data_IF_249011932714
#
_entry.id   IF_249011932714
#
_cell.length_a   1.000
_cell.length_b   1.000
_cell.length_c   1.000
_cell.angle_alpha   90.00
_cell.angle_beta   90.00
_cell.angle_gamma   90.00
#
_symmetry.space_group_name_H-M   'P 1'
#
loop_
_entity.id
_entity.type
_entity.pdbx_description
1 polymer ?
#
# COMPACT_ATOMS: atom_id res chain seq x y z
N UNK A 1 21.19 -13.50 8.75
CA UNK A 1 19.64 -13.74 8.94
C UNK A 1 18.71 -13.06 8.41
N UNK A 2 18.61 -13.50 6.96
CA UNK A 2 17.19 -12.45 6.52
C UNK A 2 16.03 -12.68 7.17
N UNK A 3 15.82 -11.41 7.54
CA UNK A 3 14.64 -11.57 8.66
C UNK A 3 13.30 -11.48 7.38
N UNK A 4 12.70 -12.81 7.41
CA UNK A 4 11.64 -12.68 6.66
C UNK A 4 10.29 -12.54 7.94
N UNK A 5 9.11 -11.60 7.03
CA UNK A 5 7.54 -11.68 7.49
C UNK A 5 6.88 -11.52 6.66
N UNK A 6 6.09 -12.57 6.70
CA UNK A 6 4.66 -12.95 5.93
C UNK A 6 3.19 -12.02 6.12
N UNK A 7 2.89 -11.25 5.53
CA UNK A 7 1.54 -9.95 5.45
C UNK A 7 0.84 -10.66 4.23
N UNK A 8 -0.50 -10.17 5.19
CA UNK A 8 -1.81 -10.49 4.66
C UNK A 8 -2.37 -8.79 4.41
N UNK A 9 -2.02 -8.30 3.48
CA UNK A 9 -2.87 -7.04 2.86
C UNK A 9 -4.12 -7.07 2.76
N UNK A 10 -5.26 -6.43 3.39
CA UNK A 10 -6.24 -6.55 2.77
C UNK A 10 -6.88 -4.64 2.28
N UNK A 11 -7.77 -5.01 1.27
CA UNK A 11 -8.50 -3.97 0.78
C UNK A 11 -10.49 -3.72 0.91
N UNK A 12 -11.28 -3.15 1.40
CA UNK A 12 -12.67 -3.44 1.39
C UNK A 12 -12.73 -2.27 1.08
N UNK A 13 -13.71 -2.04 -0.38
CA UNK A 13 -14.41 -0.85 -1.00
C UNK A 13 -15.79 -0.98 -1.02
N UNK A 14 -16.49 -0.65 0.26
CA UNK A 14 -18.01 -0.76 0.53
C UNK A 14 -18.79 0.74 -0.45
N UNK A 15 -19.93 0.59 -1.02
CA UNK A 15 -20.36 1.58 -1.74
C UNK A 15 -21.48 1.58 -1.23
N UNK A 16 -22.55 2.66 -1.08
CA UNK A 16 -23.52 2.66 -0.82
C UNK A 16 -24.82 3.56 -2.72
N UNK A 17 -24.80 1.96 -2.53
CA UNK A 17 -25.96 2.19 -3.89
C UNK A 17 -27.30 2.95 -3.74
N UNK A 18 -27.85 2.75 -2.06
CA UNK A 18 -29.16 2.65 -2.14
C UNK A 18 -29.03 3.03 -0.55
N UNK A 19 -30.00 4.29 0.20
CA UNK A 19 -30.07 4.27 1.49
C UNK A 19 -29.83 3.23 2.12
N UNK A 20 -28.84 2.79 3.01
CA UNK A 20 -28.92 1.72 4.05
C UNK A 20 -28.35 0.16 3.23
N UNK A 21 -28.41 0.04 1.53
CA UNK A 21 -27.95 -0.87 1.10
C UNK A 21 -26.45 -0.88 0.27
N UNK A 22 -25.48 -1.43 0.84
CA UNK A 22 -24.45 -1.66 0.46
C UNK A 22 -24.02 -2.39 -0.78
N UNK A 23 -22.97 -2.32 -1.27
CA UNK A 23 -21.97 -3.30 -2.23
C UNK A 23 -21.05 -3.44 -1.81
N UNK A 24 -19.80 -4.47 -1.71
CA UNK A 24 -18.46 -4.87 -0.74
C UNK A 24 -17.84 -5.35 -1.84
N UNK A 25 -16.58 -4.73 -2.16
CA UNK A 25 -15.53 -5.67 -2.64
C UNK A 25 -14.11 -5.53 -1.83
N UNK A 26 -13.74 -7.04 -2.32
CA UNK A 26 -12.76 -7.03 -1.41
C UNK A 26 -11.09 -7.65 -1.83
N UNK A 27 -10.28 -7.22 -1.72
CA UNK A 27 -8.92 -7.38 -2.64
C UNK A 27 -7.90 -8.13 -1.79
N UNK A 28 -7.37 -9.16 -1.69
CA UNK A 28 -6.83 -9.41 -0.69
C UNK A 28 -5.00 -9.77 -0.99
N UNK A 29 -4.16 -9.54 -0.60
CA UNK A 29 -2.67 -10.46 -1.12
C UNK A 29 -1.82 -11.31 0.20
N UNK A 30 -1.19 -12.49 -0.04
CA UNK A 30 -0.24 -12.41 1.17
C UNK A 30 1.34 -12.27 0.37
N UNK A 31 1.87 -11.41 1.31
CA UNK A 31 3.28 -10.63 0.85
C UNK A 31 4.68 -10.67 2.01
N UNK A 32 5.08 -11.90 1.24
CA UNK A 32 6.35 -11.80 2.38
C UNK A 32 7.46 -10.62 2.03
N UNK A 33 7.87 -10.18 2.94
CA UNK A 33 8.70 -9.23 3.12
C UNK A 33 10.03 -9.38 3.87
N UNK A 34 11.25 -9.61 3.17
CA UNK A 34 12.57 -9.93 3.11
C UNK A 34 13.32 -8.76 3.71
N UNK A 35 13.99 -8.30 4.57
CA UNK A 35 14.98 -7.75 4.90
C UNK A 35 16.71 -7.98 4.76
N UNK A 36 17.36 -7.85 3.38
CA UNK A 36 18.48 -7.87 3.61
C UNK A 36 19.21 -7.14 4.39
N UNK A 37 20.02 -5.90 3.99
CA UNK A 37 20.82 -5.28 4.37
C UNK A 37 20.57 -4.02 5.00
N UNK A 38 21.51 -3.63 5.89
CA UNK A 38 20.97 -1.44 5.62
C UNK A 38 22.44 -1.16 5.14
N UNK A 39 22.43 -0.61 4.30
CA UNK A 39 23.76 0.07 3.82
C UNK A 39 23.62 1.51 4.14
N UNK A 40 24.37 2.24 4.82
CA UNK A 40 23.75 3.78 5.24
C UNK A 40 22.90 3.49 6.24
N UNK A 41 22.25 4.84 5.95
CA UNK A 41 20.45 5.15 6.03
C UNK A 41 19.69 4.15 5.41
N UNK A 42 20.18 3.40 4.22
CA UNK A 42 19.20 2.68 3.83
C UNK A 42 18.86 1.25 4.07
N UNK A 43 17.47 0.66 4.13
CA UNK A 43 17.09 -0.48 4.30
C UNK A 43 16.41 -1.31 2.60
N UNK A 44 17.49 -2.22 2.48
CA UNK A 44 17.29 -3.00 1.60
C UNK A 44 15.99 -3.79 1.73
N UNK A 45 15.18 -4.19 0.74
CA UNK A 45 13.73 -5.16 1.53
C UNK A 45 13.56 -5.93 -0.39
N UNK A 46 13.36 -7.52 -0.40
CA UNK A 46 12.59 -8.05 -1.37
C UNK A 46 11.08 -8.16 -1.32
N UNK A 47 9.92 -7.69 -1.76
CA UNK A 47 8.61 -8.00 -1.40
C UNK A 47 8.07 -9.12 -2.79
N UNK A 48 7.88 -10.04 -2.62
CA UNK A 48 7.19 -11.31 -2.90
C UNK A 48 5.39 -11.15 -2.97
N UNK A 49 4.69 -10.71 -3.56
CA UNK A 49 3.13 -10.94 -3.15
C UNK A 49 3.10 -12.57 -3.90
N UNK A 50 2.80 -13.70 -3.05
CA UNK A 50 2.29 -14.89 -3.18
C UNK A 50 1.10 -15.49 -3.58
N UNK A 51 0.02 -14.94 -2.96
CA UNK A 51 -1.16 -14.95 -3.18
C UNK A 51 -1.94 -13.78 -4.01
N UNK A 52 -2.85 -13.52 -4.42
CA UNK A 52 -4.37 -12.86 -4.84
C UNK A 52 -5.47 -13.33 -4.84
N UNK A 53 -6.49 -12.64 -4.24
CA UNK A 53 -7.57 -13.36 -4.24
C UNK A 53 -8.57 -12.10 -3.83
N UNK A 54 -9.68 -11.89 -5.06
CA UNK A 54 -10.26 -10.90 -5.47
C UNK A 54 -11.59 -11.19 -5.29
N UNK A 55 -12.57 -10.48 -4.61
CA UNK A 55 -14.03 -11.21 -4.39
C UNK A 55 -14.82 -11.33 -6.20
N UNK A 56 -14.37 -11.00 -7.22
CA UNK A 56 -15.02 -10.63 -8.50
C UNK A 56 -14.02 -11.10 -9.15
N UNK A 57 -13.49 -12.34 -8.67
CA UNK A 57 -12.43 -12.90 -9.80
C UNK A 57 -12.91 -13.72 -11.38
N UNK A 58 -14.01 -14.31 -10.37
CA UNK A 58 -14.80 -15.06 -11.75
C UNK A 58 -15.43 -13.79 -12.72
N UNK A 59 -15.38 -12.34 -12.80
CA UNK A 59 -15.97 -11.45 -13.63
C UNK A 59 -14.67 -11.34 -14.35
N UNK A 60 -14.81 -10.78 -15.89
CA UNK A 60 -13.89 -10.35 -16.69
C UNK A 60 -13.08 -9.65 -16.29
N UNK A 61 -13.88 -8.36 -15.61
CA UNK A 61 -12.62 -7.58 -15.02
C UNK A 61 -11.78 -7.91 -13.92
N UNK A 62 -12.31 -9.05 -13.10
CA UNK A 62 -11.60 -9.56 -12.31
C UNK A 62 -10.02 -10.07 -12.53
N UNK A 63 -10.86 -11.07 -13.45
CA UNK A 63 -9.48 -11.88 -14.15
C UNK A 63 -8.50 -11.02 -14.86
N UNK A 64 -9.01 -9.48 -15.33
CA UNK A 64 -7.84 -8.42 -15.83
C UNK A 64 -6.99 -8.17 -15.33
N UNK A 65 -7.66 -7.35 -13.79
CA UNK A 65 -6.99 -6.85 -12.76
C UNK A 65 -6.12 -7.89 -11.96
N UNK A 66 -6.40 -8.90 -11.45
CA UNK A 66 -5.56 -10.27 -11.08
C UNK A 66 -4.53 -10.10 -12.24
N UNK A 67 -4.11 -10.30 -13.25
CA UNK A 67 -3.73 -10.60 -14.05
C UNK A 67 -2.43 -9.39 -14.37
N UNK A 68 -2.69 -8.07 -14.32
CA UNK A 68 -1.87 -7.31 -13.61
C UNK A 68 -1.34 -7.06 -12.43
N UNK A 69 -2.37 -7.32 -11.84
CA UNK A 69 -2.00 -7.67 -10.01
C UNK A 69 -0.62 -8.25 -9.93
N UNK A 70 -0.29 -9.27 -10.99
CA UNK A 70 1.17 -10.06 -10.95
C UNK A 70 2.03 -8.82 -11.71
N UNK A 71 2.19 -8.06 -12.03
CA UNK A 71 2.91 -6.89 -12.91
C UNK A 71 4.03 -6.40 -11.45
N UNK A 72 3.43 -6.21 -10.04
CA UNK A 72 4.32 -5.81 -8.82
C UNK A 72 4.23 -7.26 -7.99
N UNK A 73 4.24 -8.27 -8.49
CA UNK A 73 4.45 -9.73 -7.12
C UNK A 73 5.82 -10.08 -7.06
N UNK A 74 6.95 -8.82 -7.45
CA UNK A 74 8.18 -8.70 -7.05
C UNK A 74 8.80 -7.43 -7.52
N UNK A 75 9.33 -7.28 -6.19
CA UNK A 75 10.11 -5.57 -6.27
C UNK A 75 10.84 -5.75 -5.20
N UNK A 76 12.02 -5.70 -5.77
CA UNK A 76 13.18 -5.26 -5.30
C UNK A 76 13.75 -3.40 -4.57
N UNK A 77 13.56 -3.05 -3.74
CA UNK A 77 13.21 -1.79 -2.78
C UNK A 77 14.36 -1.21 -1.62
N UNK A 78 14.81 0.35 -1.66
CA UNK A 78 15.25 0.37 -0.30
C UNK A 78 14.27 1.68 0.12
N UNK A 79 14.11 1.53 1.38
CA UNK A 79 13.63 2.32 2.43
C UNK A 79 14.44 3.40 3.13
N UNK A 80 14.18 4.13 3.38
CA UNK A 80 14.86 5.43 4.30
C UNK A 80 14.46 4.55 5.84
N UNK A 81 15.19 5.72 7.07
CA UNK A 81 14.38 5.26 8.72
C UNK A 81 13.54 5.55 8.79
N UNK A 82 12.56 5.88 8.20
CA UNK A 82 11.19 5.61 8.25
C UNK A 82 9.92 5.28 7.90
N UNK A 83 11.09 3.96 6.79
CA UNK A 83 10.64 3.51 6.13
C UNK A 83 9.47 3.71 5.03
N UNK A 84 10.01 4.60 4.63
CA UNK A 84 9.30 5.17 3.75
C UNK A 84 9.90 4.78 2.24
N UNK A 85 9.13 4.46 0.89
CA UNK A 85 10.32 3.73 -0.41
C UNK A 85 11.14 5.00 -1.01
N UNK A 86 12.50 4.50 -1.21
CA UNK A 86 13.36 5.61 -1.91
C UNK A 86 13.58 5.52 -3.11
N UNK A 87 13.72 4.36 -3.62
CA UNK A 87 13.83 3.68 -4.52
C UNK A 87 13.62 2.16 -5.32
N UNK A 88 13.69 1.68 -6.30
CA UNK A 88 13.02 0.75 -6.95
C UNK A 88 14.25 -0.14 -8.08
N UNK A 89 14.68 -0.56 -7.04
CA UNK A 89 16.27 -1.37 -8.09
C UNK A 89 15.69 -2.47 -8.99
N UNK A 90 14.42 -3.10 -9.37
CA UNK A 90 14.10 -3.45 -10.30
C UNK A 90 13.00 -2.98 -11.15
N UNK A 91 13.23 -1.81 -11.69
CA UNK A 91 12.43 -0.80 -11.95
C UNK A 91 12.35 -1.39 -13.93
N UNK A 92 13.87 -1.72 -14.44
CA UNK A 92 13.64 -1.69 -15.71
C UNK A 92 12.93 -3.71 -16.10
N UNK A 93 12.99 -4.47 -15.29
CA UNK A 93 12.37 -5.24 -15.24
C UNK A 93 11.19 -5.42 -14.97
N UNK A 94 10.32 -4.47 -14.17
CA UNK A 94 8.88 -4.17 -14.13
C UNK A 94 8.04 -3.64 -15.68
N UNK A 95 9.15 -2.90 -16.34
CA UNK A 95 8.70 -1.98 -17.52
C UNK A 95 8.57 -3.13 -18.70
N UNK A 96 9.47 -4.35 -18.28
CA UNK A 96 10.22 -5.43 -19.33
C UNK A 96 8.91 -5.85 -19.48
N UNK A 97 8.13 -6.95 -18.69
CA UNK A 97 7.01 -7.48 -17.63
C UNK A 97 6.02 -6.65 -18.45
N UNK A 98 6.01 -5.36 -18.18
CA UNK A 98 4.91 -4.56 -18.53
C UNK A 98 4.73 -4.40 -20.08
N UNK A 99 5.73 -4.47 -20.90
CA UNK A 99 5.27 -4.57 -22.26
C UNK A 99 4.75 -5.79 -22.44
N UNK A 100 5.42 -7.04 -21.77
CA UNK A 100 4.94 -8.45 -22.85
C UNK A 100 3.17 -8.54 -22.09
N UNK A 101 3.53 -8.19 -20.88
CA UNK A 101 1.73 -8.44 -19.95
C UNK A 101 0.69 -7.46 -21.29
N UNK A 102 0.95 -6.13 -21.49
CA UNK A 102 0.72 -5.45 -21.99
C UNK A 102 0.06 -5.85 -23.45
N UNK A 103 1.09 -6.57 -24.70
CA UNK A 103 1.01 -7.44 -25.82
C UNK A 103 0.00 -8.51 -25.42
N UNK A 104 0.07 -9.52 -24.47
CA UNK A 104 -0.61 -10.17 -24.32
C UNK A 104 -2.09 -9.57 -23.95
N UNK A 105 -2.00 -9.11 -23.31
CA UNK A 105 -3.83 -8.63 -22.81
C UNK A 105 -4.29 -7.86 -23.65
N UNK A 106 -3.67 -6.59 -24.74
CA UNK A 106 -4.01 -6.06 -26.11
C UNK A 106 -4.50 -7.32 -27.40
N UNK A 107 -4.25 -8.60 -27.14
CA UNK A 107 -5.23 -9.40 -28.03
C UNK A 107 -6.43 -9.73 -27.34
N UNK A 108 -6.99 -9.50 -26.25
CA UNK A 108 -8.14 -9.95 -26.00
C UNK A 108 -9.19 -9.25 -25.09
N UNK A 109 -8.80 -7.68 -24.90
CA UNK A 109 -9.28 -7.09 -24.01
C UNK A 109 -9.08 -5.63 -24.86
N UNK A 110 -9.97 -5.35 -25.70
CA UNK A 110 -10.22 -3.71 -26.53
C UNK A 110 -11.18 -3.00 -26.06
N UNK A 111 -11.34 -1.74 -26.16
CA UNK A 111 -11.85 -0.51 -25.87
C UNK A 111 -11.09 0.34 -24.99
N UNK A 112 -11.63 1.51 -25.00
CA UNK A 112 -11.08 3.40 -24.23
C UNK A 112 -11.28 3.00 -23.22
N UNK A 113 -11.94 2.04 -22.24
CA UNK A 113 -11.13 2.02 -20.76
C UNK A 113 -10.43 1.22 -20.46
N UNK A 114 -10.28 -0.12 -21.38
CA UNK A 114 -8.51 -0.76 -21.43
C UNK A 114 -7.26 -0.22 -21.87
N UNK A 115 -8.08 0.90 -22.39
CA UNK A 115 -6.69 1.59 -23.31
C UNK A 115 -5.87 2.59 -22.13
N UNK A 116 -7.44 3.75 -21.46
CA UNK A 116 -6.96 4.29 -20.51
C UNK A 116 -6.03 3.89 -19.05
N UNK A 117 -6.54 2.57 -19.10
CA UNK A 117 -5.87 1.79 -17.97
C UNK A 117 -4.45 1.48 -18.24
N UNK A 118 -4.20 1.20 -19.37
CA UNK A 118 -3.09 0.82 -20.03
C UNK A 118 -1.67 1.92 -20.01
N UNK A 119 -2.16 3.22 -20.51
CA UNK A 119 -1.72 4.21 -20.59
C UNK A 119 -1.50 4.64 -19.07
N UNK A 120 -2.46 4.85 -17.86
CA UNK A 120 -1.70 5.05 -16.45
C UNK A 120 -0.91 3.94 -16.10
N UNK A 121 -0.97 2.39 -16.37
CA UNK A 121 -0.14 1.51 -16.02
C UNK A 121 1.92 2.36 -16.84
N UNK A 122 1.72 2.33 -17.72
CA UNK A 122 2.98 3.00 -18.25
C UNK A 122 3.09 4.21 -17.74
N UNK A 123 2.34 5.10 -17.36
CA UNK A 123 2.91 6.72 -16.86
C UNK A 123 3.30 6.34 -15.33
N UNK A 124 2.65 5.35 -14.44
CA UNK A 124 3.11 4.82 -13.12
C UNK A 124 4.11 4.24 -13.51
N UNK A 125 5.17 3.86 -14.37
CA UNK A 125 6.26 3.14 -14.75
C UNK A 125 7.76 3.74 -15.13
N UNK A 126 6.80 4.98 -16.11
CA UNK A 126 8.33 5.76 -16.40
C UNK A 126 8.53 6.39 -15.76
N UNK A 127 8.44 6.57 -14.36
CA UNK A 127 8.64 7.56 -13.62
C UNK A 127 9.04 7.06 -12.54
N UNK A 128 9.95 6.72 -11.89
CA UNK A 128 10.20 5.82 -10.47
C UNK A 128 9.63 7.16 -9.07
N UNK A 129 9.40 8.17 -9.37
CA UNK A 129 8.98 9.04 -8.20
C UNK A 129 7.46 8.48 -8.24
N UNK A 130 6.65 8.12 -9.58
CA UNK A 130 5.58 7.51 -9.70
C UNK A 130 4.95 6.34 -9.12
N UNK A 131 6.05 5.83 -9.54
CA UNK A 131 5.71 4.06 -9.25
C UNK A 131 5.99 4.02 -7.66
N UNK A 132 6.99 5.08 -6.92
CA UNK A 132 7.10 4.93 -5.44
C UNK A 132 6.16 5.68 -4.86
N UNK A 133 5.61 6.43 -5.66
CA UNK A 133 4.13 6.74 -5.03
C UNK A 133 2.97 5.85 -4.86
N UNK A 134 3.16 5.12 -6.18
CA UNK A 134 1.59 4.46 -6.44
C UNK A 134 1.85 2.78 -5.28
N UNK A 135 3.39 2.31 -5.04
CA UNK A 135 3.54 1.59 -4.23
C UNK A 135 3.48 1.78 -2.69
N UNK A 136 3.45 2.67 -2.69
CA UNK A 136 3.56 4.13 -1.15
C UNK A 136 1.96 4.07 -0.79
N UNK A 137 0.89 3.85 -1.89
CA UNK A 137 -0.18 3.98 -1.47
C UNK A 137 -0.80 2.81 -0.53
N UNK A 138 -2.04 3.44 0.38
CA UNK A 138 -2.71 2.29 1.10
C UNK A 138 -3.15 0.78 0.85
N UNK A 139 -3.44 1.10 -0.70
CA UNK A 139 -3.82 -0.24 -1.71
C UNK A 139 -2.87 -0.98 -1.99
N UNK A 140 -1.60 -0.60 -2.23
CA UNK A 140 -0.19 -1.23 -2.56
C UNK A 140 0.32 -1.37 -0.78
N UNK A 141 1.95 -1.20 -0.93
CA UNK A 141 2.44 -1.56 0.46
C UNK A 141 2.21 -0.75 1.25
N UNK A 142 2.10 0.51 1.34
CA UNK A 142 1.89 1.71 2.14
C UNK A 142 1.57 1.46 3.48
N UNK A 143 1.04 0.59 4.00
CA UNK A 143 0.94 0.10 5.26
C UNK A 143 1.90 -0.45 6.02
N UNK A 144 2.55 -1.37 4.84
CA UNK A 144 4.01 -1.45 5.63
C UNK A 144 4.90 -0.44 5.73
N UNK A 145 5.49 0.37 4.81
CA UNK A 145 6.12 1.46 4.04
C UNK A 145 5.34 3.02 4.28
N UNK A 146 5.11 3.19 5.77
CA UNK A 146 4.27 4.02 5.78
C UNK A 146 4.77 5.42 6.53
N UNK A 147 6.30 5.08 6.68
CA UNK A 147 6.68 6.76 6.84
C UNK A 147 6.37 6.89 8.11
N UNK A 148 5.66 6.34 9.12
CA UNK A 148 5.18 6.50 10.54
C UNK A 148 6.20 6.43 11.68
N UNK A 149 7.07 5.18 11.37
CA UNK A 149 7.93 5.34 12.20
C UNK A 149 9.25 6.29 12.70
N UNK A 150 10.24 6.02 13.28
CA UNK A 150 11.40 7.35 13.26
C UNK A 150 11.09 7.98 14.69
N UNK A 151 11.39 8.95 14.97
CA UNK A 151 11.45 9.73 16.33
C UNK A 151 10.42 10.30 16.07
N UNK A 152 9.74 11.05 17.47
CA UNK A 152 8.62 11.46 17.72
C UNK A 152 9.41 12.71 18.68
N UNK A 153 8.39 13.53 19.19
CA UNK A 153 8.04 14.40 20.11
C UNK A 153 8.45 14.03 21.52
N UNK A 154 8.53 14.84 22.66
CA UNK A 154 8.71 13.98 23.99
C UNK A 154 6.78 13.55 24.08
N UNK A 155 5.78 14.25 24.38
CA UNK A 155 4.44 13.94 24.33
C UNK A 155 4.13 13.25 23.22
N UNK A 156 4.69 12.23 22.52
CA UNK A 156 4.49 11.28 21.30
C UNK A 156 3.70 11.86 20.01
N UNK A 157 3.99 12.92 19.86
CA UNK A 157 2.90 13.46 18.74
C UNK A 157 4.38 13.56 17.80
N UNK A 158 3.58 13.04 16.02
CA UNK A 158 4.88 13.97 14.97
C UNK A 158 3.77 14.40 14.17
N UNK A 159 4.15 15.27 13.24
CA UNK A 159 3.23 16.48 12.33
C UNK A 159 3.96 15.42 10.68
N UNK A 160 3.58 15.41 9.78
CA UNK A 160 4.28 15.06 8.43
C UNK A 160 3.19 15.90 7.41
N UNK A 161 4.41 16.69 6.85
CA UNK A 161 3.67 16.74 5.04
C UNK A 161 3.45 15.66 3.96
N UNK A 162 2.46 15.09 3.73
CA UNK A 162 2.52 14.34 3.10
C UNK A 162 2.15 14.43 1.60
N UNK A 163 1.86 15.59 1.37
CA UNK A 163 1.60 16.53 0.47
C UNK A 163 1.09 17.62 0.00
N UNK A 164 1.04 19.47 -0.93
CA UNK A 164 0.54 20.17 -0.81
C UNK A 164 -0.90 20.24 -0.26
N UNK A 165 -1.23 20.81 0.61
CA UNK A 165 -2.07 20.59 1.09
C UNK A 165 -2.82 19.37 2.12
N UNK A 166 -1.76 18.41 2.20
CA UNK A 166 -2.64 17.23 3.27
C UNK A 166 -1.61 17.08 4.53
N UNK A 167 -1.67 17.15 5.49
CA UNK A 167 -1.03 17.13 6.56
C UNK A 167 -1.83 15.60 7.30
N UNK A 168 -0.72 15.15 8.08
CA UNK A 168 -0.90 13.67 8.63
C UNK A 168 -0.22 13.92 9.90
N UNK A 169 -1.47 13.74 11.07
CA UNK A 169 -0.99 13.88 12.48
C UNK A 169 -0.90 13.05 13.08
N UNK A 170 0.37 12.27 13.57
CA UNK A 170 0.95 11.19 13.99
C UNK A 170 0.80 11.45 15.70
N UNK A 171 0.23 10.29 16.77
CA UNK A 171 0.39 10.18 17.84
C UNK A 171 0.89 8.43 18.37
N UNK A 172 2.14 8.45 18.96
CA UNK A 172 2.75 7.19 19.22
C UNK A 172 2.06 7.14 20.92
N UNK A 173 1.76 6.15 21.22
CA UNK A 173 1.48 5.58 22.30
C UNK A 173 2.31 4.13 23.01
N UNK A 174 2.76 3.78 24.00
CA UNK A 174 3.68 2.65 24.18
C UNK A 174 2.25 2.04 25.16
N UNK A 175 1.55 0.96 24.89
CA UNK A 175 1.36 0.15 25.68
C UNK A 175 1.96 -0.92 26.49
N UNK A 176 2.78 -1.16 26.08
CA UNK A 176 3.57 -1.94 26.94
C UNK A 176 5.29 -1.98 26.74
N UNK A 177 6.24 -2.22 27.59
CA UNK A 177 7.90 -2.14 27.38
C UNK A 177 8.03 -3.13 25.58
N UNK A 178 7.02 -3.94 25.43
CA UNK A 178 7.15 -4.46 24.00
C UNK A 178 6.34 -3.87 22.69
N UNK A 179 5.10 -3.32 23.14
CA UNK A 179 4.39 -2.93 22.19
C UNK A 179 3.80 -1.61 22.44
N UNK A 180 3.98 -0.82 20.71
CA UNK A 180 3.54 0.61 20.53
C UNK A 180 2.30 0.79 19.89
N UNK A 181 1.27 1.19 19.74
CA UNK A 181 0.28 2.17 19.25
C UNK A 181 0.90 3.20 18.40
N UNK A 182 0.41 3.81 17.05
CA UNK A 182 0.68 4.66 16.67
C UNK A 182 -0.66 5.13 16.07
N UNK A 183 -1.52 5.89 16.21
CA UNK A 183 -2.59 6.41 15.69
C UNK A 183 -2.78 7.34 14.54
N UNK A 184 -3.38 7.41 13.47
CA UNK A 184 -3.08 8.84 12.49
C UNK A 184 -4.27 8.90 12.21
N UNK A 185 -4.19 10.57 11.68
CA UNK A 185 -5.15 11.19 11.00
C UNK A 185 -4.80 11.60 10.02
N UNK A 186 -5.40 12.03 9.14
CA UNK A 186 -5.07 12.79 7.72
C UNK A 186 -5.36 14.21 7.67
N UNK A 187 -5.47 15.60 7.13
CA UNK A 187 -6.52 16.99 7.51
C UNK A 187 -6.03 17.16 6.29
N UNK A 188 -7.33 17.93 5.20
CA UNK A 188 -6.74 18.47 4.30
C UNK A 188 -7.33 20.12 4.73
N UNK A 189 -8.10 20.35 5.34
CA UNK A 189 -8.26 21.92 6.34
C UNK A 189 -8.76 21.03 7.88
N UNK A 190 -8.95 22.19 8.84
CA UNK A 190 -9.03 21.71 9.84
C UNK A 190 -10.54 21.12 10.53
N UNK A 191 -11.79 20.84 9.65
CA UNK A 191 -12.91 20.39 9.45
C UNK A 191 -13.21 19.14 8.45
N UNK A 192 -13.32 18.21 9.05
CA UNK A 192 -13.56 17.05 9.11
C UNK A 192 -12.35 16.41 8.72
N UNK A 193 -11.54 15.33 9.22
CA UNK A 193 -11.02 14.11 9.14
C UNK A 193 -11.85 13.11 8.08
N UNK A 194 -11.34 12.83 7.03
CA UNK A 194 -11.55 11.22 6.23
C UNK A 194 -10.76 10.39 6.64
N UNK A 195 -9.73 10.11 6.84
CA UNK A 195 -8.80 9.52 6.94
C UNK A 195 -7.83 9.42 8.21
N UNK A 196 -8.41 7.80 8.60
CA UNK A 196 -7.82 7.50 10.29
C UNK A 196 -7.54 6.52 10.09
N UNK A 197 -6.31 6.09 11.28
CA UNK A 197 -5.84 4.66 10.72
C UNK A 197 -4.87 4.38 12.39
N UNK A 198 -4.45 3.35 12.68
CA UNK A 198 -3.83 2.52 13.52
C UNK A 198 -3.37 1.71 13.04
N UNK A 199 -1.68 1.77 13.56
CA UNK A 199 -0.34 0.21 13.55
C UNK A 199 -0.13 0.19 14.95
N UNK A 200 0.12 -0.82 15.43
CA UNK A 200 0.34 -1.77 16.05
C UNK A 200 1.69 -2.58 15.99
N UNK A 201 2.51 -2.07 17.02
CA UNK A 201 4.09 -2.43 16.69
C UNK A 201 4.16 -3.41 17.93
N UNK A 202 4.86 -4.79 17.87
CA UNK A 202 5.48 -5.65 18.85
C UNK A 202 6.75 -5.88 18.71
N UNK A 203 7.88 -5.58 19.43
CA UNK A 203 8.96 -5.52 19.31
C UNK A 203 10.05 -5.24 18.18
N UNK A 204 9.26 -3.87 17.83
CA UNK A 204 9.31 -3.50 16.43
C UNK A 204 8.82 -3.73 15.37
N UNK A 205 8.32 -4.98 15.15
CA UNK A 205 7.44 -5.81 14.21
C UNK A 205 5.94 -4.84 13.99
N UNK A 206 5.95 -4.76 12.93
CA UNK A 206 4.52 -4.39 12.37
C UNK A 206 3.69 -5.44 12.43
N UNK A 207 2.89 -5.40 13.61
CA UNK A 207 1.60 -6.52 13.15
C UNK A 207 0.34 -6.23 12.89
N UNK A 208 -0.07 -4.90 13.03
CA UNK A 208 -1.34 -4.63 12.26
C UNK A 208 -1.15 -3.38 12.08
N UNK A 209 -1.64 -2.50 10.99
CA UNK A 209 -2.09 -1.42 10.35
C UNK A 209 -3.37 -1.26 9.80
N UNK A 210 -4.34 -0.26 10.22
CA UNK A 210 -5.41 -0.48 9.85
C UNK A 210 -5.78 0.78 9.47
N UNK A 211 -6.43 1.12 7.96
CA UNK A 211 -6.51 2.72 7.45
C UNK A 211 -7.82 2.53 6.89
N UNK A 212 -8.66 3.64 7.28
CA UNK A 212 -10.15 4.12 6.88
C UNK A 212 -10.20 5.25 6.20
N UNK A 213 -10.65 5.37 4.91
CA UNK A 213 -10.93 6.41 4.44
C UNK A 213 -12.57 6.42 3.75
N UNK A 214 -13.07 7.54 4.22
CA UNK A 214 -14.40 7.61 3.80
C UNK A 214 -14.39 8.88 2.79
N UNK A 215 -15.26 8.74 1.76
CA UNK A 215 -15.50 9.97 0.56
C UNK A 215 -16.95 9.56 0.31
N UNK A 216 -17.84 10.85 0.53
CA UNK A 216 -19.02 10.41 -0.13
C UNK A 216 -20.08 9.48 0.43
N UNK A 217 -20.40 8.36 -0.48
CA UNK A 217 -20.73 7.38 -0.40
C UNK A 217 -20.08 5.93 -0.52
N UNK A 218 -18.91 6.26 -0.65
CA UNK A 218 -18.25 5.33 -0.66
C UNK A 218 -17.19 4.98 0.55
N UNK A 219 -16.72 4.22 1.38
CA UNK A 219 -16.06 3.93 2.59
C UNK A 219 -14.84 2.46 1.80
N UNK A 220 -13.53 3.02 2.00
CA UNK A 220 -12.42 1.99 2.08
C UNK A 220 -11.84 2.23 3.26
N UNK A 221 -12.02 0.50 3.17
CA UNK A 221 -10.64 -0.20 4.24
C UNK A 221 -9.25 -0.57 4.11
N UNK A 222 -8.68 -0.17 4.38
CA UNK A 222 -7.22 -1.02 4.32
C UNK A 222 -6.50 -1.74 5.21
N UNK A 223 -6.37 -2.93 5.37
CA UNK A 223 -5.52 -3.43 6.64
C UNK A 223 -4.38 -4.31 6.27
N UNK A 224 -3.33 -4.48 7.08
CA UNK A 224 -2.33 -5.30 6.85
C UNK A 224 -2.07 -5.51 8.11
N UNK A 225 -2.32 -7.17 8.40
CA UNK A 225 -1.97 -8.38 9.35
C UNK A 225 -0.35 -8.80 9.16
N UNK A 226 0.40 -9.17 10.05
CA UNK A 226 1.54 -10.05 10.55
C UNK A 226 0.73 -11.62 10.33
N UNK A 227 0.93 -12.31 9.84
CA UNK A 227 0.69 -13.92 9.67
C UNK A 227 2.29 -14.96 9.88
N UNK A 228 3.27 -14.37 9.62
CA UNK A 228 4.27 -15.43 10.04
C UNK A 228 5.48 -15.50 9.41
#
# INVERSE_FOLDING_TARGET
MTNLNTYRFESIVSEEIMPNYFTEKKYTRTVEIFFFIKYKELYHYQILCTKFDFSDQDTAVGFFLKKISYLFDELDVYADEENNIVKINNISSLRLRWQELKTKLWETNKGDEVENYFRNISSVLDNEKNLISFLQSYNMFGLYFNGQSGQYADDGKKIRVITEGKIEYLHKQDLSPEETEIKMKVSKDKNENYIEGTAIYEKGILRENFVQSKENKCEIKYSLLWVG
#
